data_IF_690710139381
#
_entry.id   IF_690710139381
#
_cell.length_a   1.000
_cell.length_b   1.000
_cell.length_c   1.000
_cell.angle_alpha   90.00
_cell.angle_beta   90.00
_cell.angle_gamma   90.00
#
_symmetry.space_group_name_H-M   'P 1'
#
loop_
_entity.id
_entity.type
_entity.pdbx_description
1 polymer ?
#
# COMPACT_ATOMS: atom_id res chain seq x y z
N UNK A 1 4.25 -0.10 -7.58
CA UNK A 1 4.82 -1.85 -6.98
C UNK A 1 4.49 -2.77 -7.61
N UNK A 2 3.18 -2.88 -8.39
CA UNK A 2 2.77 -4.01 -8.67
C UNK A 2 3.57 -5.02 -10.33
N UNK A 3 3.83 -3.62 -11.27
CA UNK A 3 3.96 -3.85 -12.28
C UNK A 3 5.51 -4.37 -12.24
N UNK A 4 6.50 -3.70 -11.42
CA UNK A 4 7.83 -4.05 -10.99
C UNK A 4 7.97 -5.17 -10.31
N UNK A 5 7.21 -5.86 -9.49
CA UNK A 5 7.24 -6.43 -8.91
C UNK A 5 7.03 -8.37 -9.66
N UNK A 6 6.10 -7.79 -10.86
CA UNK A 6 5.39 -8.65 -11.83
C UNK A 6 6.83 -8.95 -12.94
N UNK A 7 7.48 -7.79 -13.16
CA UNK A 7 8.57 -7.68 -13.90
C UNK A 7 9.99 -8.54 -13.37
N UNK A 8 9.95 -8.45 -12.11
CA UNK A 8 10.81 -9.47 -11.30
C UNK A 8 10.40 -10.89 -11.12
N UNK A 9 9.09 -11.18 -11.81
CA UNK A 9 8.68 -12.89 -11.50
C UNK A 9 7.85 -12.89 -10.28
N UNK A 10 7.38 -11.90 -9.72
CA UNK A 10 7.23 -12.49 -8.56
C UNK A 10 5.42 -12.77 -8.83
N UNK A 11 4.94 -13.68 -8.25
CA UNK A 11 3.30 -13.83 -7.90
C UNK A 11 3.36 -12.36 -7.06
N UNK A 12 2.44 -11.65 -7.54
CA UNK A 12 1.73 -10.98 -6.61
C UNK A 12 -0.07 -11.20 -6.86
N UNK A 13 -0.70 -10.34 -5.85
CA UNK A 13 -1.83 -9.91 -5.29
C UNK A 13 -1.69 -8.89 -4.40
N UNK A 14 -3.22 -8.19 -4.90
CA UNK A 14 -3.44 -6.63 -4.01
C UNK A 14 -4.63 -6.48 -4.01
N UNK A 15 -4.69 -5.72 -3.54
CA UNK A 15 -6.19 -4.96 -2.39
C UNK A 15 -6.26 -3.95 -2.64
N UNK A 16 -7.45 -2.95 -3.01
CA UNK A 16 -8.10 -1.68 -2.80
C UNK A 16 -9.39 -1.72 -2.11
N UNK A 17 -9.93 -0.59 -1.81
CA UNK A 17 -11.20 -0.54 -1.68
C UNK A 17 -11.85 -0.20 -2.46
N UNK A 18 -11.36 0.62 -3.73
CA UNK A 18 -12.18 0.73 -4.70
C UNK A 18 -12.31 -0.73 -5.91
N UNK A 19 -13.91 -0.09 -6.01
CA UNK A 19 -13.90 -1.36 -7.60
C UNK A 19 -13.19 -1.02 -9.09
N UNK A 20 -13.11 0.24 -9.50
CA UNK A 20 -11.97 0.38 -10.49
C UNK A 20 -10.45 -0.38 -10.37
N UNK A 21 -10.06 -0.30 -9.04
CA UNK A 21 -8.64 -0.68 -8.95
C UNK A 21 -8.76 -2.19 -9.25
N UNK A 22 -9.36 -2.97 -9.53
CA UNK A 22 -9.30 -4.47 -9.70
C UNK A 22 -9.18 -4.63 -11.06
N UNK A 23 -9.73 -3.98 -11.90
CA UNK A 23 -9.05 -4.12 -13.73
C UNK A 23 -8.23 -3.72 -13.80
N UNK A 24 -7.45 -2.97 -13.04
CA UNK A 24 -5.98 -2.32 -13.13
C UNK A 24 -4.85 -3.06 -12.44
N UNK A 25 -5.55 -3.90 -11.26
CA UNK A 25 -4.25 -5.19 -10.68
C UNK A 25 -4.39 -6.07 -11.58
N UNK A 26 -5.75 -6.38 -12.77
CA UNK A 26 -5.79 -7.54 -13.49
C UNK A 26 -4.98 -7.57 -14.66
N UNK A 27 -5.04 -5.96 -15.03
CA UNK A 27 -4.35 -5.82 -16.24
C UNK A 27 -2.83 -5.26 -16.18
N UNK A 28 -2.08 -5.58 -15.18
CA UNK A 28 -0.72 -6.02 -14.56
C UNK A 28 -0.69 -7.34 -14.39
N UNK A 29 -1.26 -8.28 -14.69
CA UNK A 29 -1.29 -9.65 -14.66
C UNK A 29 -1.28 -10.12 -12.77
N UNK A 30 -1.49 -9.37 -11.71
CA UNK A 30 -1.81 -9.32 -10.36
C UNK A 30 -3.14 -10.11 -10.42
N UNK A 31 -3.15 -10.50 -9.07
CA UNK A 31 -4.51 -11.09 -8.46
C UNK A 31 -5.32 -10.21 -7.71
N UNK A 32 -6.70 -9.89 -8.22
CA UNK A 32 -7.11 -8.74 -7.07
C UNK A 32 -7.64 -9.92 -5.51
N UNK A 33 -7.94 -9.04 -4.50
CA UNK A 33 -8.07 -9.86 -3.35
C UNK A 33 -8.93 -8.69 -2.90
N UNK A 34 -9.89 -9.14 -2.03
CA UNK A 34 -10.65 -8.01 -1.30
C UNK A 34 -11.90 -8.69 -1.45
N UNK A 35 -12.85 -7.84 -0.20
CA UNK A 35 -14.56 -8.52 0.10
C UNK A 35 -15.17 -7.53 -0.68
N UNK A 36 -15.52 -8.51 -1.49
CA UNK A 36 -16.76 -8.03 -2.87
C UNK A 36 -18.12 -7.60 -2.04
N UNK A 37 -18.55 -6.71 -1.49
CA UNK A 37 -19.91 -6.88 -0.65
C UNK A 37 -20.56 -5.51 -1.93
N UNK A 38 -21.21 -5.02 -1.23
CA UNK A 38 -22.36 -3.94 -1.64
C UNK A 38 -21.88 -2.61 -1.37
N UNK A 39 -20.86 -2.83 -0.37
CA UNK A 39 -20.30 -1.18 0.30
C UNK A 39 -18.52 -1.01 -0.60
N UNK A 40 -18.05 -2.40 -0.73
CA UNK A 40 -17.14 -2.11 -1.47
C UNK A 40 -17.92 -1.59 -2.99
N UNK A 41 -18.85 -1.66 -3.66
CA UNK A 41 -19.12 -1.24 -4.86
C UNK A 41 -19.03 0.31 -4.74
N UNK A 42 -19.46 0.68 -3.65
CA UNK A 42 -19.98 2.15 -3.19
C UNK A 42 -18.95 2.96 -2.37
N UNK A 43 -17.93 2.38 -2.56
CA UNK A 43 -16.52 3.10 -1.85
C UNK A 43 -15.92 3.92 -2.54
N UNK A 44 -15.78 4.21 -3.98
CA UNK A 44 -15.59 5.44 -4.49
C UNK A 44 -16.16 6.88 -4.58
N UNK A 45 -15.71 8.05 -4.60
CA UNK A 45 -16.45 9.39 -4.46
C UNK A 45 -16.31 9.90 -5.70
N UNK A 46 -17.00 11.02 -6.41
CA UNK A 46 -16.99 11.23 -7.19
C UNK A 46 -15.46 11.75 -7.87
N UNK A 47 -14.77 12.34 -6.91
CA UNK A 47 -12.89 12.57 -7.53
C UNK A 47 -12.23 11.12 -7.38
N UNK A 48 -13.03 10.11 -7.77
CA UNK A 48 -11.81 8.59 -7.55
C UNK A 48 -11.22 8.32 -6.65
N UNK A 49 -11.70 9.02 -5.35
CA UNK A 49 -10.70 8.71 -4.11
C UNK A 49 -11.76 7.75 -3.77
N UNK A 50 -11.13 6.89 -2.38
CA UNK A 50 -11.50 5.65 -1.57
C UNK A 50 -12.35 6.98 -0.37
N UNK A 51 -13.68 6.32 -0.24
CA UNK A 51 -14.55 6.60 1.00
C UNK A 51 -13.90 5.67 2.30
N UNK A 52 -14.08 6.45 3.53
CA UNK A 52 -13.95 5.32 4.71
C UNK A 52 -15.46 4.42 4.79
N UNK A 53 -14.49 3.26 5.30
CA UNK A 53 -15.45 1.97 4.97
C UNK A 53 -15.98 1.96 6.70
N UNK A 54 -17.27 1.14 6.46
CA UNK A 54 -17.91 0.83 7.48
C UNK A 54 -17.03 -0.03 8.85
N UNK A 55 -17.41 0.18 10.01
CA UNK A 55 -16.51 -1.28 11.01
C UNK A 55 -16.97 -2.76 10.64
N UNK A 56 -18.05 -2.97 10.16
CA UNK A 56 -18.20 -4.59 9.64
C UNK A 56 -17.10 -4.99 8.35
N UNK A 57 -16.80 -3.73 7.59
CA UNK A 57 -16.27 -4.23 6.15
C UNK A 57 -14.94 -4.09 6.93
N UNK A 58 -14.41 -3.19 7.59
CA UNK A 58 -12.91 -3.32 8.20
C UNK A 58 -12.87 -4.38 8.30
N UNK A 59 -13.37 -5.16 9.37
CA UNK A 59 -13.62 -7.00 9.90
C UNK A 59 -13.35 -7.40 9.17
N UNK A 60 -14.20 -7.34 8.15
CA UNK A 60 -14.22 -8.24 7.17
C UNK A 60 -12.76 -8.38 6.28
N UNK A 61 -11.97 -7.37 5.85
CA UNK A 61 -11.10 -6.60 5.45
C UNK A 61 -9.55 -6.94 6.05
N UNK A 62 -9.67 -6.97 7.46
CA UNK A 62 -8.54 -7.12 8.34
C UNK A 62 -8.47 -9.01 8.47
N UNK A 63 -9.57 -10.02 8.82
CA UNK A 63 -9.62 -10.83 8.57
C UNK A 63 -9.16 -11.73 7.34
N UNK A 64 -9.41 -11.19 6.16
CA UNK A 64 -9.10 -11.52 5.00
C UNK A 64 -7.59 -10.87 4.51
N UNK A 65 -6.93 -9.96 5.04
CA UNK A 65 -5.92 -10.07 5.30
C UNK A 65 -4.89 -10.69 6.10
N UNK A 66 -5.24 -10.99 7.38
CA UNK A 66 -4.68 -11.92 8.13
C UNK A 66 -4.83 -13.01 7.80
N UNK A 67 -5.57 -13.74 6.92
CA UNK A 67 -5.47 -15.13 6.35
C UNK A 67 -4.83 -14.95 5.38
N UNK A 68 -4.51 -13.85 4.00
CA UNK A 68 -3.46 -13.79 3.04
C UNK A 68 -2.20 -13.33 3.48
N UNK A 69 -1.71 -12.66 4.40
CA UNK A 69 -0.59 -11.85 4.69
C UNK A 69 0.37 -13.24 4.96
N UNK A 70 -0.01 -13.84 5.61
CA UNK A 70 0.86 -15.30 6.70
C UNK A 70 1.60 -15.63 5.97
N UNK A 71 0.90 -15.79 4.56
CA UNK A 71 1.90 -16.50 3.00
C UNK A 71 2.48 -15.50 2.30
N UNK A 72 2.67 -14.17 2.52
CA UNK A 72 3.38 -13.17 1.49
C UNK A 72 4.57 -13.17 2.40
N UNK A 73 5.84 -13.06 1.43
CA UNK A 73 7.30 -13.30 1.40
C UNK A 73 7.70 -11.39 1.49
N UNK A 74 6.72 -10.47 0.91
CA UNK A 74 6.98 -9.07 0.16
C UNK A 74 5.37 -8.48 1.13
N UNK A 75 5.06 -7.22 1.47
CA UNK A 75 4.19 -6.49 1.52
C UNK A 75 4.43 -5.06 1.07
N UNK A 76 4.02 -4.22 0.83
CA UNK A 76 3.99 -3.21 0.84
C UNK A 76 2.80 -1.97 0.39
N UNK A 77 2.65 -1.72 1.11
CA UNK A 77 1.07 -0.93 1.89
C UNK A 77 1.42 0.65 1.12
N UNK A 78 0.48 1.11 0.96
CA UNK A 78 0.58 2.43 0.23
C UNK A 78 -0.92 3.33 0.37
N UNK A 79 -1.66 2.83 1.47
CA UNK A 79 -2.90 3.50 1.97
C UNK A 79 -3.00 4.37 2.58
N UNK A 80 -3.29 5.20 1.52
CA UNK A 80 -3.60 7.26 2.25
C UNK A 80 -4.59 7.84 1.64
N UNK A 81 -5.09 8.29 2.97
CA UNK A 81 -6.89 9.09 2.47
C UNK A 81 -6.02 10.35 2.90
N UNK A 82 -6.25 11.44 1.93
CA UNK A 82 -5.80 13.16 2.14
C UNK A 82 -6.46 13.65 3.23
N UNK A 83 -5.71 13.94 3.75
CA UNK A 83 -6.27 15.34 5.12
C UNK A 83 -6.14 14.19 5.74
N UNK A 84 -5.90 12.85 6.36
CA UNK A 84 -6.12 12.21 7.38
C UNK A 84 -4.93 11.01 7.93
N UNK A 85 -4.62 11.18 8.42
CA UNK A 85 -3.51 10.06 9.14
C UNK A 85 -3.54 8.33 8.39
N UNK A 86 -2.80 7.93 8.30
CA UNK A 86 -2.64 6.87 7.39
C UNK A 86 -3.66 5.77 7.96
N UNK A 87 -4.41 4.72 7.90
CA UNK A 87 -4.95 3.84 8.05
C UNK A 87 -4.30 2.86 8.61
N UNK A 88 -4.29 2.05 9.86
CA UNK A 88 -3.80 0.77 10.90
C UNK A 88 -4.24 -0.24 9.60
N UNK A 89 -3.63 -1.17 8.68
CA UNK A 89 -4.05 -2.14 7.82
C UNK A 89 -3.53 -3.48 8.54
N UNK A 90 -1.85 -3.18 9.00
CA UNK A 90 -0.84 -4.40 9.07
C UNK A 90 -0.85 -4.43 10.68
N UNK A 91 -1.24 -5.06 11.36
CA UNK A 91 -0.93 -5.31 12.75
C UNK A 91 0.26 -5.67 13.62
N UNK A 92 0.71 -5.54 14.55
CA UNK A 92 1.63 -6.24 15.46
C UNK A 92 1.73 -8.34 15.27
N UNK A 93 0.89 -8.61 15.16
CA UNK A 93 -0.05 -9.73 14.95
C UNK A 93 -0.23 -9.98 13.70
N UNK A 94 -0.08 -9.27 12.64
CA UNK A 94 -0.19 -9.49 11.41
C UNK A 94 1.41 -9.57 11.02
N UNK A 95 1.79 -9.11 11.24
CA UNK A 95 3.64 -8.72 11.01
C UNK A 95 4.43 -10.39 12.06
N UNK A 96 3.94 -10.45 13.20
CA UNK A 96 4.44 -11.83 13.86
C UNK A 96 3.95 -13.11 13.03
N UNK A 97 2.98 -13.13 12.60
CA UNK A 97 2.31 -14.39 11.58
C UNK A 97 3.18 -14.71 10.21
N UNK A 98 4.35 -13.37 9.48
CA UNK A 98 4.84 -13.78 8.38
C UNK A 98 6.22 -14.70 8.93
N UNK A 99 6.53 -15.31 7.88
CA UNK A 99 7.72 -16.11 7.67
C UNK A 99 8.94 -15.45 8.14
N UNK A 100 9.99 -15.86 8.81
CA UNK A 100 11.15 -15.27 9.44
C UNK A 100 11.63 -14.76 8.20
N UNK A 101 12.45 -13.13 7.56
CA UNK A 101 13.05 -12.88 6.47
C UNK A 101 12.24 -12.40 5.76
N UNK A 102 10.60 -12.57 5.76
CA UNK A 102 9.63 -11.61 5.17
C UNK A 102 10.12 -9.78 5.56
N UNK A 103 9.72 -9.43 4.46
CA UNK A 103 9.89 -7.79 4.77
C UNK A 103 8.63 -6.71 4.31
N UNK A 104 8.55 -5.91 4.86
CA UNK A 104 7.54 -4.88 4.66
C UNK A 104 7.84 -3.36 4.26
N UNK A 105 7.27 -2.84 3.06
CA UNK A 105 8.00 -1.75 3.07
C UNK A 105 6.51 -1.04 3.09
N UNK A 106 6.37 0.32 3.95
CA UNK A 106 5.45 1.12 4.61
C UNK A 106 6.00 2.59 3.53
N UNK A 107 4.74 2.83 2.77
CA UNK A 107 5.16 3.91 1.96
C UNK A 107 4.27 4.92 2.27
N UNK A 108 3.57 4.87 3.29
CA UNK A 108 2.35 5.89 4.30
C UNK A 108 3.05 6.57 5.37
N UNK A 109 4.43 5.98 5.69
CA UNK A 109 4.99 6.31 6.80
C UNK A 109 5.25 7.64 7.05
N UNK A 110 5.59 8.35 6.14
CA UNK A 110 5.10 10.04 6.36
C UNK A 110 4.15 10.63 6.78
N UNK A 111 2.85 9.87 6.93
CA UNK A 111 1.38 10.02 7.44
C UNK A 111 1.42 9.47 8.89
N UNK A 112 2.31 8.65 9.45
CA UNK A 112 2.26 7.93 10.62
C UNK A 112 1.85 6.02 10.09
N UNK A 113 2.21 5.86 8.84
CA UNK A 113 2.28 4.28 8.27
C UNK A 113 1.09 3.35 8.64
N UNK A 114 1.18 2.40 7.46
CA UNK A 114 0.08 1.77 7.66
C UNK A 114 0.47 0.43 8.39
N UNK A 115 1.51 0.50 8.83
CA UNK A 115 2.16 -1.02 9.38
C UNK A 115 2.64 -1.07 10.75
N UNK A 116 1.87 -1.46 11.87
CA UNK A 116 2.20 -1.05 13.41
C UNK A 116 3.65 -1.89 13.74
N UNK A 117 4.40 -0.81 14.03
CA UNK A 117 5.76 -1.18 14.28
C UNK A 117 7.30 -0.26 13.28
N UNK A 118 6.70 0.14 12.41
CA UNK A 118 7.27 1.25 11.32
C UNK A 118 7.56 2.00 12.14
N UNK A 119 8.69 2.87 11.52
CA UNK A 119 9.70 4.08 12.45
C UNK A 119 9.79 4.88 11.11
N UNK A 120 10.05 5.92 10.90
CA UNK A 120 10.39 6.70 9.66
C UNK A 120 11.22 6.68 10.10
N UNK A 121 11.97 6.50 8.67
CA UNK A 121 13.60 7.40 8.53
C UNK A 121 14.32 5.77 8.80
N UNK A 122 13.77 4.77 9.33
CA UNK A 122 14.06 3.39 9.94
C UNK A 122 14.12 2.12 9.29
N UNK A 123 15.14 1.05 9.12
CA UNK A 123 14.48 -0.50 8.98
C UNK A 123 14.45 -0.53 10.54
N UNK A 124 13.44 -0.94 10.96
CA UNK A 124 13.17 -2.02 11.72
C UNK A 124 13.09 -3.72 11.63
N UNK A 125 13.60 -4.15 12.55
CA UNK A 125 13.75 -5.97 12.69
C UNK A 125 12.88 -6.40 13.60
N UNK A 126 12.17 -7.48 13.53
CA UNK A 126 11.00 -7.62 14.44
C UNK A 126 12.00 -9.17 15.34
N UNK A 127 11.09 -9.34 16.29
CA UNK A 127 11.45 -10.30 17.15
C UNK A 127 11.15 -11.73 16.08
N UNK A 128 10.40 -12.11 15.12
CA UNK A 128 10.42 -13.12 14.76
C UNK A 128 11.36 -13.14 13.18
N UNK A 129 11.99 -11.57 12.66
CA UNK A 129 13.15 -11.75 12.04
C UNK A 129 12.41 -11.62 10.87
N UNK A 130 11.34 -10.78 10.81
CA UNK A 130 10.78 -9.60 9.60
C UNK A 130 11.27 -8.15 9.73
N UNK A 131 11.97 -7.38 8.61
CA UNK A 131 12.11 -6.28 8.37
C UNK A 131 10.94 -5.54 7.63
N UNK A 132 10.97 -4.35 9.15
CA UNK A 132 10.05 -3.51 8.09
C UNK A 132 10.52 -1.97 7.89
N UNK A 133 10.56 -1.35 6.51
CA UNK A 133 11.38 -0.64 5.86
C UNK A 133 10.14 0.63 5.45
N UNK A 134 10.87 1.55 6.73
CA UNK A 134 9.94 2.77 6.51
C UNK A 134 10.57 4.30 6.35
N UNK A 135 11.03 3.90 4.99
CA UNK A 135 12.09 4.88 4.67
C UNK A 135 11.17 6.59 4.09
N UNK A 136 11.28 7.31 4.90
CA UNK A 136 10.74 8.58 4.88
C UNK A 136 11.43 9.34 3.08
N UNK A 137 10.63 9.98 2.55
CA UNK A 137 11.04 10.88 1.29
C UNK A 137 11.65 9.60 -0.07
N UNK A 138 10.63 8.39 0.28
CA UNK A 138 11.09 7.47 -1.08
C UNK A 138 11.57 8.28 -2.67
N UNK A 139 11.02 9.46 -3.06
CA UNK A 139 11.20 10.01 -4.42
C UNK A 139 12.70 10.27 -4.20
N UNK A 140 13.49 10.82 -3.05
CA UNK A 140 14.61 11.26 -3.17
C UNK A 140 15.34 9.83 -3.26
N UNK A 141 15.18 8.44 -2.83
CA UNK A 141 16.25 7.78 -3.12
C UNK A 141 16.38 7.40 -4.99
N UNK A 142 15.32 8.28 -5.53
CA UNK A 142 15.51 8.12 -6.97
C UNK A 142 15.95 9.52 -7.60
N UNK A 143 16.31 10.28 -7.17
CA UNK A 143 16.52 11.65 -7.23
C UNK A 143 16.43 12.35 -8.97
N UNK A 144 17.21 11.81 -9.78
CA UNK A 144 17.69 12.35 -11.04
C UNK A 144 16.16 11.88 -11.51
N UNK A 145 15.32 10.95 -10.96
CA UNK A 145 14.11 10.60 -12.15
C UNK A 145 13.17 11.40 -11.35
N UNK A 146 13.12 11.26 -10.30
CA UNK A 146 12.17 12.39 -9.22
C UNK A 146 12.32 13.52 -9.72
N UNK A 147 13.54 14.42 -9.51
CA UNK A 147 13.77 15.68 -9.81
C UNK A 147 13.66 15.98 -11.86
N UNK A 148 13.81 15.32 -12.58
CA UNK A 148 13.63 15.27 -14.07
C UNK A 148 11.93 15.22 -14.16
N UNK A 149 11.24 14.52 -13.77
CA UNK A 149 9.88 14.42 -13.76
C UNK A 149 9.32 15.57 -12.88
N UNK A 150 9.43 16.17 -11.52
CA UNK A 150 9.08 17.29 -11.44
C UNK A 150 9.13 18.39 -11.64
N UNK A 151 10.54 18.71 -12.44
CA UNK A 151 10.76 20.04 -13.17
C UNK A 151 9.85 19.77 -14.56
N UNK A 152 9.52 18.78 -15.22
CA UNK A 152 8.86 18.89 -16.40
C UNK A 152 6.73 18.84 -16.06
N UNK A 153 6.82 19.03 -14.27
CA UNK A 153 5.10 19.24 -14.56
C UNK A 153 5.56 20.69 -13.86
N UNK A 154 6.07 21.31 -13.68
CA UNK A 154 6.42 22.56 -13.04
C UNK A 154 5.95 23.45 -14.74
N UNK A 155 7.08 22.91 -15.50
CA UNK A 155 7.00 23.35 -17.33
C UNK A 155 5.49 23.59 -17.45
N UNK A 156 5.23 22.16 -17.64
CA UNK A 156 3.76 22.21 -18.19
C UNK A 156 2.53 22.92 -17.42
N UNK A 157 2.71 22.99 -15.95
CA UNK A 157 1.76 23.82 -15.12
C UNK A 157 1.65 25.31 -15.58
N UNK A 158 3.40 25.61 -16.25
CA UNK A 158 3.52 27.52 -16.68
C UNK A 158 2.89 26.69 -17.83
N UNK A 159 3.21 26.61 -18.43
CA UNK A 159 2.73 26.71 -19.90
C UNK A 159 0.83 26.59 -19.94
N UNK A 160 0.33 26.40 -18.95
CA UNK A 160 -1.02 26.41 -18.63
C UNK A 160 -1.48 28.00 -18.19
N UNK A 161 -0.62 28.88 -17.77
CA UNK A 161 -0.81 29.94 -16.94
C UNK A 161 -0.65 31.05 -17.79
#
# INVERSE_FOLDING_TARGET
>A
AIATARRLGAVVTATDVRPASKEQVESLGAKFVAVEDEEFKAAETAGGYAKAMSDEYQAKQAELTAAHIVKQDIVITTALIPGRPAPRLVTAAHVASMKPGSVLVDLAIDNGGNVEGAKAGEIVTTANGVQIVGWSNLPGRIAADASALYARNLVAFLGLM
#
